data_IF_598638910132
#
_entry.id   IF_598638910132
#
_cell.length_a   1.000
_cell.length_b   1.000
_cell.length_c   1.000
_cell.angle_alpha   90.00
_cell.angle_beta   90.00
_cell.angle_gamma   90.00
#
_symmetry.space_group_name_H-M   'P 1'
#
loop_
_entity.id
_entity.type
_entity.pdbx_description
1 polymer ?
#
# COMPACT_ATOMS: atom_id res chain seq x y z
N UNK A 1 -7.67 -15.54 27.54
CA UNK A 1 -8.54 -14.77 27.13
C UNK A 1 -9.57 -15.98 26.91
N UNK A 2 -11.26 -15.94 26.40
CA UNK A 2 -12.02 -16.27 26.02
C UNK A 2 -11.84 -16.45 24.78
N UNK A 3 -12.68 -17.70 23.82
CA UNK A 3 -13.46 -17.63 22.13
C UNK A 3 -14.20 -16.08 22.44
N UNK A 4 -15.15 -16.01 23.00
CA UNK A 4 -16.10 -14.76 22.85
C UNK A 4 -15.51 -13.79 22.97
N UNK A 5 -14.56 -13.54 23.89
CA UNK A 5 -13.68 -12.28 23.79
C UNK A 5 -12.84 -12.06 22.79
N UNK A 6 -12.41 -13.28 21.99
CA UNK A 6 -11.53 -13.33 20.77
C UNK A 6 -12.23 -13.35 19.87
N UNK A 7 -13.69 -13.05 19.55
CA UNK A 7 -14.67 -12.81 18.48
C UNK A 7 -14.84 -11.18 18.88
N UNK A 8 -15.24 -11.14 19.76
CA UNK A 8 -15.73 -8.94 19.44
C UNK A 8 -14.01 -9.06 19.63
N UNK A 9 -12.98 -9.03 19.89
CA UNK A 9 -12.20 -8.35 18.89
C UNK A 9 -11.65 -8.38 17.48
N UNK A 10 -12.21 -9.78 16.83
CA UNK A 10 -12.22 -9.58 15.39
C UNK A 10 -13.29 -8.73 14.82
N UNK A 11 -14.58 -8.86 15.09
CA UNK A 11 -15.63 -8.22 14.99
C UNK A 11 -15.12 -6.26 14.99
N UNK A 12 -14.53 -6.00 16.31
CA UNK A 12 -14.37 -4.31 16.45
C UNK A 12 -13.27 -3.91 15.47
N UNK A 13 -12.42 -5.09 15.59
CA UNK A 13 -11.17 -4.55 14.34
C UNK A 13 -11.78 -4.53 13.03
N UNK A 14 -12.28 -5.46 12.28
CA UNK A 14 -13.14 -5.21 11.24
C UNK A 14 -14.07 -4.07 11.12
N UNK A 15 -14.68 -3.74 11.84
CA UNK A 15 -16.01 -2.38 11.99
C UNK A 15 -15.05 -0.96 11.36
N UNK A 16 -13.82 -0.57 12.21
CA UNK A 16 -12.94 -0.01 12.13
C UNK A 16 -11.82 -0.03 10.97
N UNK A 17 -11.55 -0.98 10.40
CA UNK A 17 -10.56 -1.12 9.40
C UNK A 17 -10.82 -2.15 8.07
N UNK A 18 -10.96 -1.82 6.89
CA UNK A 18 -10.84 -2.65 5.98
C UNK A 18 -9.43 -3.81 5.76
N UNK A 19 -9.53 -4.86 6.08
CA UNK A 19 -8.92 -5.76 6.32
C UNK A 19 -8.81 -6.80 5.09
N UNK A 20 -7.80 -7.32 5.31
CA UNK A 20 -7.46 -9.21 4.60
C UNK A 20 -8.23 -9.76 5.65
N UNK A 21 -8.41 -11.03 4.83
CA UNK A 21 -7.89 -12.29 6.09
C UNK A 21 -6.59 -13.08 6.65
N UNK A 22 -5.52 -12.62 5.97
CA UNK A 22 -4.04 -12.85 6.43
C UNK A 22 -4.01 -11.49 7.32
N UNK A 23 -4.79 -10.78 7.32
CA UNK A 23 -3.90 -9.17 7.98
C UNK A 23 -4.59 -9.53 9.49
N UNK A 24 -6.23 -10.13 9.69
CA UNK A 24 -7.19 -10.46 10.50
C UNK A 24 -6.32 -11.48 11.66
N UNK A 25 -5.98 -12.39 11.01
CA UNK A 25 -5.28 -13.58 11.19
C UNK A 25 -4.00 -13.02 12.35
N UNK A 26 -3.28 -12.31 11.44
CA UNK A 26 -1.96 -11.89 11.90
C UNK A 26 -2.26 -11.26 13.18
N UNK A 27 -3.18 -10.12 12.91
CA UNK A 27 -3.38 -9.00 14.68
C UNK A 27 -3.91 -9.89 15.48
N UNK A 28 -5.02 -10.67 15.37
CA UNK A 28 -5.31 -11.94 16.47
C UNK A 28 -4.51 -12.47 16.63
N UNK A 29 -3.49 -13.46 16.62
CA UNK A 29 -2.43 -13.81 16.69
C UNK A 29 -2.03 -13.30 17.78
N UNK A 30 -1.21 -11.75 17.74
CA UNK A 30 -0.45 -11.08 18.10
C UNK A 30 -1.40 -10.30 19.27
N UNK A 31 -2.77 -10.43 19.19
CA UNK A 31 -3.39 -10.05 20.67
C UNK A 31 -3.32 -10.90 21.60
N UNK A 32 -3.80 -12.55 21.11
CA UNK A 32 -3.35 -13.74 21.64
C UNK A 32 -2.23 -13.97 22.55
N UNK A 33 -1.25 -13.41 21.87
CA UNK A 33 0.32 -13.62 21.92
C UNK A 33 0.70 -12.59 23.24
N UNK A 34 -0.02 -11.35 23.19
CA UNK A 34 0.03 -10.41 24.41
C UNK A 34 -0.66 -10.92 25.35
N UNK A 35 -1.70 -10.87 25.35
CA UNK A 35 -2.29 -11.61 26.52
C UNK A 35 -2.31 -12.51 27.35
N UNK A 36 -2.42 -14.14 26.96
CA UNK A 36 -2.28 -14.97 27.44
C UNK A 36 -0.64 -15.65 27.38
N UNK A 37 -0.01 -15.73 28.80
CA UNK A 37 1.07 -16.34 28.87
C UNK A 37 1.42 -17.62 29.09
N UNK A 38 -0.04 -18.19 29.18
CA UNK A 38 -0.16 -19.95 29.47
C UNK A 38 0.16 -20.21 27.90
N UNK A 39 1.33 -21.32 27.55
CA UNK A 39 1.27 -21.75 26.25
C UNK A 39 0.68 -22.68 25.75
N UNK A 40 -0.64 -23.68 26.29
CA UNK A 40 -1.53 -24.65 26.06
C UNK A 40 -2.71 -23.62 25.74
N UNK A 41 -3.43 -22.88 26.85
CA UNK A 41 -4.32 -22.04 26.33
C UNK A 41 -3.98 -20.91 25.19
N UNK A 42 -2.90 -20.50 24.66
CA UNK A 42 -2.39 -20.02 23.73
C UNK A 42 -2.73 -20.42 22.19
N UNK A 43 -2.47 -21.91 22.58
CA UNK A 43 -2.61 -23.26 20.90
C UNK A 43 -3.43 -23.10 20.77
N UNK A 44 -4.60 -23.25 21.92
CA UNK A 44 -6.06 -23.72 21.77
C UNK A 44 -6.84 -22.59 20.85
N UNK A 45 -6.48 -21.12 21.43
CA UNK A 45 -6.37 -19.79 20.61
C UNK A 45 -5.98 -19.64 19.34
N UNK A 46 -5.11 -19.72 19.16
CA UNK A 46 -4.44 -20.02 17.91
C UNK A 46 -5.10 -20.81 16.70
N UNK A 47 -5.65 -21.89 17.44
CA UNK A 47 -6.62 -22.89 16.25
C UNK A 47 -7.71 -22.67 16.21
N UNK A 48 -8.35 -21.72 17.05
CA UNK A 48 -9.76 -21.20 16.41
C UNK A 48 -9.56 -19.65 15.72
N UNK A 49 -8.72 -19.02 15.20
CA UNK A 49 -8.65 -17.89 14.45
C UNK A 49 -8.59 -18.46 12.85
N UNK A 50 -8.35 -19.33 12.04
CA UNK A 50 -9.04 -19.91 10.90
C UNK A 50 -10.00 -19.64 10.54
N UNK A 51 -11.19 -20.50 11.70
CA UNK A 51 -12.20 -20.60 11.39
C UNK A 51 -12.85 -19.08 11.75
N UNK A 52 -12.61 -18.31 12.46
CA UNK A 52 -12.60 -17.23 13.17
C UNK A 52 -12.87 -16.06 11.80
N UNK A 53 -11.56 -16.32 11.08
CA UNK A 53 -11.32 -15.51 10.00
C UNK A 53 -12.27 -15.65 8.83
N UNK A 54 -12.09 -16.93 8.70
CA UNK A 54 -13.66 -17.51 7.47
C UNK A 54 -14.95 -16.99 7.66
N UNK A 55 -15.03 -17.30 8.91
CA UNK A 55 -16.71 -16.35 9.34
C UNK A 55 -16.95 -15.15 9.34
N UNK A 56 -15.96 -14.43 9.70
CA UNK A 56 -15.46 -12.53 9.02
C UNK A 56 -15.76 -12.84 8.04
N UNK A 57 -14.99 -13.52 6.92
CA UNK A 57 -14.85 -13.21 5.19
C UNK A 57 -16.70 -13.99 4.99
N UNK A 58 -17.07 -14.75 5.26
CA UNK A 58 -18.52 -15.38 4.93
C UNK A 58 -19.73 -14.01 5.74
N UNK A 59 -19.42 -13.20 6.01
CA UNK A 59 -20.71 -12.17 6.80
C UNK A 59 -19.93 -10.92 6.23
N UNK A 60 -18.54 -10.81 5.12
CA UNK A 60 -18.52 -9.65 4.13
C UNK A 60 -17.55 -8.56 5.43
N UNK A 61 -16.71 -9.24 6.53
CA UNK A 61 -16.25 -8.05 7.32
C UNK A 61 -14.71 -7.99 6.51
N UNK A 62 -14.54 -9.03 6.19
CA UNK A 62 -13.49 -9.27 5.64
C UNK A 62 -12.84 -9.52 4.16
N UNK A 63 -12.28 -8.28 3.85
CA UNK A 63 -12.26 -8.78 1.83
C UNK A 63 -11.38 -8.01 1.36
N UNK A 64 -10.05 -9.08 0.93
CA UNK A 64 -8.79 -9.14 0.52
C UNK A 64 -8.84 -8.28 -0.55
N UNK A 65 -9.91 -8.31 -1.59
CA UNK A 65 -9.39 -7.29 -2.84
C UNK A 65 -9.91 -6.03 -2.17
N UNK A 66 -10.71 -5.57 -1.80
CA UNK A 66 -10.70 -3.94 -1.20
C UNK A 66 -9.70 -3.95 0.23
N UNK A 67 -9.45 -4.09 0.74
CA UNK A 67 -7.93 -4.10 2.05
C UNK A 67 -6.70 -4.13 0.81
N UNK A 68 -6.78 -4.86 -0.06
CA UNK A 68 -5.56 -4.67 -1.51
C UNK A 68 -5.59 -3.37 -2.02
N UNK A 69 -6.60 -3.25 -2.19
CA UNK A 69 -7.06 -1.51 -3.33
C UNK A 69 -6.36 -0.24 -2.26
N UNK A 70 -7.60 -0.75 -1.43
CA UNK A 70 -7.28 0.46 -0.45
C UNK A 70 -5.57 0.97 0.16
N UNK A 71 -5.01 -0.06 0.56
CA UNK A 71 -3.61 0.13 0.63
C UNK A 71 -2.73 0.73 -0.50
N UNK A 72 -3.58 0.13 -1.64
CA UNK A 72 -2.66 0.44 -2.97
C UNK A 72 -2.76 2.12 -3.51
N UNK A 73 -3.89 2.28 -3.79
CA UNK A 73 -4.42 3.48 -3.56
C UNK A 73 -3.73 4.61 -2.88
N UNK A 74 -3.60 4.58 -1.32
CA UNK A 74 -2.72 5.18 -0.62
C UNK A 74 -1.20 5.04 -0.96
N UNK A 75 -1.00 3.92 -1.28
CA UNK A 75 0.81 4.58 -1.78
C UNK A 75 0.85 5.10 -2.96
N UNK A 76 -0.13 4.93 -4.19
CA UNK A 76 0.06 5.59 -4.81
C UNK A 76 -0.42 7.16 -4.70
N UNK A 77 -1.12 7.57 -4.23
CA UNK A 77 -1.44 9.26 -3.33
C UNK A 77 0.10 9.62 -2.63
N UNK A 78 0.60 8.35 -1.81
CA UNK A 78 1.97 8.93 -1.63
C UNK A 78 3.53 9.21 -2.37
N UNK A 79 2.91 8.86 -3.85
CA UNK A 79 3.87 8.97 -4.59
C UNK A 79 4.82 8.00 -5.27
N UNK A 80 4.48 6.69 -4.46
CA UNK A 80 5.66 5.43 -4.72
C UNK A 80 5.08 5.28 -6.37
N UNK A 81 5.85 4.69 -6.85
CA UNK A 81 5.61 4.21 -8.52
C UNK A 81 4.88 2.72 -8.45
N UNK A 82 4.25 2.49 -9.64
CA UNK A 82 3.44 1.54 -9.83
C UNK A 82 3.91 0.50 -9.05
N UNK A 83 5.21 -0.44 -9.31
CA UNK A 83 5.96 -1.45 -8.93
C UNK A 83 6.20 -1.38 -7.32
N UNK A 84 6.57 -0.10 -6.65
CA UNK A 84 6.74 -0.11 -5.65
C UNK A 84 5.41 0.11 -4.52
N UNK A 85 4.27 0.79 -5.54
CA UNK A 85 3.25 0.50 -4.72
C UNK A 85 2.20 -0.54 -4.53
N UNK A 86 2.69 -1.63 -5.62
CA UNK A 86 2.28 -2.87 -5.54
C UNK A 86 2.78 -3.86 -4.23
N UNK A 87 4.21 -3.06 -4.25
CA UNK A 87 4.92 -3.65 -2.67
C UNK A 87 4.54 -3.46 -1.80
N UNK A 88 4.67 -2.37 -1.63
CA UNK A 88 3.98 -1.86 -0.51
C UNK A 88 2.61 -2.38 0.05
N UNK A 89 1.52 -2.15 -0.85
CA UNK A 89 0.24 -3.01 -0.64
C UNK A 89 0.40 -3.86 -0.42
N UNK A 90 0.93 -4.86 -0.83
CA UNK A 90 0.87 -6.24 -0.04
C UNK A 90 1.53 -6.43 1.01
N UNK A 91 2.73 -6.10 1.33
CA UNK A 91 3.27 -5.88 2.32
C UNK A 91 2.43 -5.51 3.62
N UNK A 92 1.64 -4.52 3.34
CA UNK A 92 0.69 -4.04 4.18
C UNK A 92 -0.50 -4.65 4.51
N UNK A 93 -1.34 -5.35 3.39
CA UNK A 93 -2.86 -6.10 3.18
C UNK A 93 -2.40 -7.23 3.87
N UNK A 94 -1.23 -7.69 3.31
CA UNK A 94 -0.77 -9.06 3.26
C UNK A 94 -1.56 -10.27 2.14
N UNK A 95 -1.64 -9.29 1.40
CA UNK A 95 -2.33 -10.08 0.29
C UNK A 95 -1.36 -10.23 -0.86
N UNK A 96 -1.25 -11.46 -1.75
CA UNK A 96 -0.39 -11.93 -2.99
C UNK A 96 0.11 -10.76 -3.58
N UNK A 97 1.65 -10.20 -4.15
CA UNK A 97 1.81 -8.94 -5.32
C UNK A 97 0.82 -9.26 -6.50
N UNK A 98 0.42 -10.67 -6.54
CA UNK A 98 0.09 -11.09 -8.46
C UNK A 98 -1.43 -10.37 -8.15
N UNK A 99 -2.13 -10.83 -6.94
CA UNK A 99 -3.55 -10.38 -6.75
C UNK A 99 -3.51 -9.06 -6.76
N UNK A 100 -2.66 -8.20 -6.04
CA UNK A 100 -2.64 -6.43 -5.71
C UNK A 100 -2.19 -6.27 -6.98
N UNK A 101 -1.32 -6.37 -7.93
CA UNK A 101 -1.40 -6.12 -9.31
C UNK A 101 -2.38 -6.34 -10.36
N UNK A 102 -3.22 -6.98 -9.78
CA UNK A 102 -4.55 -6.99 -10.88
C UNK A 102 -4.88 -6.18 -10.59
N UNK A 103 -5.01 -5.17 -9.38
CA UNK A 103 -5.85 -4.19 -8.91
C UNK A 103 -5.33 -2.79 -9.53
N UNK A 104 -4.25 -2.62 -10.17
CA UNK A 104 -3.20 -1.38 -10.32
C UNK A 104 -3.66 -0.86 -11.13
N UNK A 105 -4.40 -0.96 -12.39
CA UNK A 105 -5.15 -0.34 -13.19
C UNK A 105 -6.17 0.68 -12.48
N UNK A 106 -7.48 0.00 -11.90
CA UNK A 106 -8.57 0.74 -11.30
C UNK A 106 -8.00 1.81 -10.46
N UNK A 107 -6.64 1.22 -9.37
CA UNK A 107 -6.02 1.88 -8.03
C UNK A 107 -5.39 3.25 -8.84
N UNK A 108 -5.21 3.52 -10.23
CA UNK A 108 -4.41 3.94 -10.43
C UNK A 108 -5.18 5.17 -11.10
N UNK A 109 -6.48 4.80 -11.70
CA UNK A 109 -7.32 5.94 -12.12
C UNK A 109 -8.25 6.07 -11.03
N UNK A 110 -8.23 5.60 -9.58
CA UNK A 110 -8.89 6.13 -7.97
C UNK A 110 -8.06 7.11 -7.73
N UNK A 111 -6.64 6.97 -7.80
CA UNK A 111 -5.72 7.47 -6.93
C UNK A 111 -5.12 8.42 -7.27
N UNK A 112 -5.20 8.76 -8.99
CA UNK A 112 -4.55 9.97 -9.84
C UNK A 112 -5.06 9.88 -10.72
N UNK A 113 -6.48 10.82 -10.83
CA UNK A 113 -7.84 10.72 -12.14
C UNK A 113 -7.01 11.46 -12.89
N UNK A 114 -6.07 12.47 -12.85
CA UNK A 114 -5.23 13.38 -13.55
C UNK A 114 -4.61 12.72 -14.59
N UNK A 115 -3.65 11.21 -14.29
CA UNK A 115 -3.63 10.67 -15.56
C UNK A 115 -4.33 9.51 -16.25
N UNK A 116 -4.66 9.89 -17.34
CA UNK A 116 -5.51 8.72 -18.30
C UNK A 116 -4.74 7.68 -18.76
N UNK A 117 -4.77 6.76 -18.00
CA UNK A 117 -4.57 5.45 -18.13
C UNK A 117 -5.46 4.29 -19.15
N UNK A 118 -5.03 4.23 -20.20
CA UNK A 118 -5.35 2.88 -21.06
C UNK A 118 -4.61 2.25 -20.78
N UNK A 119 -3.42 2.08 -21.02
CA UNK A 119 -2.38 1.00 -20.50
C UNK A 119 -1.74 1.57 -19.32
N UNK A 120 -1.72 1.14 -18.25
CA UNK A 120 -0.44 1.02 -17.02
C UNK A 120 0.90 0.52 -17.36
N UNK A 121 0.88 -0.41 -18.29
CA UNK A 121 2.49 -0.55 -18.84
C UNK A 121 3.03 0.20 -19.51
N UNK A 122 2.24 1.24 -20.58
CA UNK A 122 3.10 2.21 -21.51
C UNK A 122 4.18 2.70 -20.28
N UNK A 123 5.22 3.02 -21.26
CA UNK A 123 6.28 3.93 -20.74
C UNK A 123 5.84 4.73 -19.79
N UNK A 124 4.74 5.79 -20.77
CA UNK A 124 4.91 7.40 -20.34
C UNK A 124 4.30 7.14 -18.70
N UNK A 125 3.10 5.95 -18.72
CA UNK A 125 2.34 6.43 -17.13
C UNK A 125 3.54 6.80 -16.37
N UNK A 126 4.98 5.39 -16.47
CA UNK A 126 5.68 5.87 -14.99
C UNK A 126 6.23 7.33 -14.72
N UNK A 127 6.25 8.03 -16.67
CA UNK A 127 6.94 9.48 -16.30
C UNK A 127 5.47 10.45 -15.60
N UNK A 128 4.00 10.40 -15.85
CA UNK A 128 3.16 11.14 -15.91
C UNK A 128 3.29 11.06 -13.86
N UNK A 129 2.85 9.36 -13.26
CA UNK A 129 2.73 9.19 -12.37
C UNK A 129 4.46 10.05 -11.33
N UNK A 130 5.50 9.87 -12.16
CA UNK A 130 6.46 10.83 -11.54
C UNK A 130 6.48 12.25 -10.74
N UNK A 131 5.48 12.55 -12.58
CA UNK A 131 5.47 14.29 -12.40
C UNK A 131 4.49 14.92 -11.58
N UNK A 132 3.29 14.01 -11.03
CA UNK A 132 2.07 13.83 -10.45
C UNK A 132 2.64 14.67 -9.22
N UNK A 133 3.07 12.86 -9.13
CA UNK A 133 4.62 12.85 -7.46
C UNK A 133 5.14 13.93 -6.87
N UNK A 134 5.84 14.88 -8.17
CA UNK A 134 6.78 15.81 -7.83
C UNK A 134 5.91 17.18 -7.22
N UNK A 135 4.56 16.81 -8.37
CA UNK A 135 3.79 18.30 -8.00
C UNK A 135 2.77 18.74 -6.95
N UNK A 136 2.06 17.32 -6.57
CA UNK A 136 1.93 17.17 -4.80
C UNK A 136 2.69 17.35 -4.11
N UNK A 137 3.88 17.29 -3.83
CA UNK A 137 4.85 17.39 -3.46
C UNK A 137 5.70 18.64 -3.11
N UNK A 138 5.43 19.37 -4.01
CA UNK A 138 6.07 20.91 -4.50
C UNK A 138 7.40 20.45 -4.56
N UNK A 139 8.02 19.39 -5.16
CA UNK A 139 9.43 19.59 -5.98
C UNK A 139 9.54 19.39 -7.28
N UNK A 140 11.12 19.30 -7.70
CA UNK A 140 11.56 19.27 -8.76
C UNK A 140 11.43 20.86 -9.62
N UNK A 141 10.92 20.84 -10.58
CA UNK A 141 10.20 21.95 -11.21
C UNK A 141 9.13 22.69 -10.96
N UNK A 142 8.59 21.77 -10.13
CA UNK A 142 6.99 22.45 -9.42
C UNK A 142 7.49 23.31 -8.09
N UNK A 143 8.87 22.99 -7.43
CA UNK A 143 9.22 23.81 -6.76
C UNK A 143 8.99 25.33 -6.11
N UNK A 144 8.23 25.98 -4.90
CA UNK A 144 8.28 27.30 -4.74
C UNK A 144 9.36 27.78 -4.16
N UNK A 145 10.38 28.70 -5.09
CA UNK A 145 11.30 29.43 -4.48
C UNK A 145 12.81 28.60 -5.43
N UNK A 146 13.84 29.31 -4.68
CA UNK A 146 15.22 28.52 -5.67
C UNK A 146 15.23 27.70 -5.44
N UNK A 147 15.60 26.71 -6.40
CA UNK A 147 16.23 25.27 -6.67
C UNK A 147 17.59 25.41 -6.78
N UNK A 148 18.44 25.04 -6.27
CA UNK A 148 19.60 24.72 -5.51
C UNK A 148 20.21 23.03 -5.94
N UNK A 149 21.48 23.03 -6.23
CA UNK A 149 21.83 21.50 -6.45
C UNK A 149 21.82 20.37 -5.51
N UNK A 150 21.82 21.07 -4.23
CA UNK A 150 21.42 20.29 -2.96
C UNK A 150 20.45 19.89 -3.17
N UNK A 151 19.24 20.87 -3.48
CA UNK A 151 17.33 20.41 -3.09
C UNK A 151 17.23 19.90 -4.68
N UNK A 152 18.46 19.66 -5.75
CA UNK A 152 17.53 18.61 -6.81
C UNK A 152 17.98 17.44 -6.95
N UNK A 153 19.40 17.00 -6.05
CA UNK A 153 19.80 15.55 -5.25
C UNK A 153 18.73 15.39 -4.24
N UNK A 154 18.13 15.96 -3.62
CA UNK A 154 16.80 15.68 -2.75
C UNK A 154 15.99 14.91 -3.41
N UNK A 155 15.71 15.83 -4.45
CA UNK A 155 14.09 15.39 -5.06
C UNK A 155 14.23 13.80 -5.86
N UNK A 156 15.67 13.79 -6.52
CA UNK A 156 16.26 12.62 -7.44
C UNK A 156 16.30 11.21 -6.46
N UNK A 157 16.83 11.47 -5.24
CA UNK A 157 17.05 10.51 -4.18
C UNK A 157 15.97 10.25 -3.40
N UNK A 158 14.31 11.30 -3.84
CA UNK A 158 13.48 10.97 -3.07
C UNK A 158 12.56 10.40 -3.81
N UNK A 159 12.98 10.38 -5.53
CA UNK A 159 12.20 9.60 -6.33
C UNK A 159 12.55 8.45 -6.24
N UNK A 160 13.83 8.03 -5.91
CA UNK A 160 14.22 6.40 -6.25
C UNK A 160 13.93 6.12 -4.65
N UNK A 161 14.41 6.70 -3.84
CA UNK A 161 13.08 5.84 -2.66
C UNK A 161 11.50 5.36 -2.61
N UNK A 162 11.09 6.31 -4.03
CA UNK A 162 9.61 5.84 -4.30
C UNK A 162 9.64 4.89 -5.21
N UNK A 163 11.00 4.73 -6.28
CA UNK A 163 10.83 3.43 -6.90
C UNK A 163 10.71 3.63 -8.35
N UNK A 164 10.82 5.05 -8.63
CA UNK A 164 11.06 4.99 -10.08
C UNK A 164 12.67 4.91 -10.65
N UNK A 165 12.66 4.40 -11.80
CA UNK A 165 13.89 4.20 -12.39
C UNK A 165 14.42 5.07 -12.90
N UNK A 166 16.15 5.58 -12.99
CA UNK A 166 16.98 7.05 -12.96
C UNK A 166 16.53 7.42 -14.27
N UNK A 167 15.86 6.28 -15.53
CA UNK A 167 15.45 7.19 -16.98
C UNK A 167 14.01 8.19 -16.52
N UNK A 168 13.23 7.26 -15.61
CA UNK A 168 11.59 7.80 -15.31
C UNK A 168 12.75 9.57 -14.79
N UNK A 169 13.20 9.59 -13.62
CA UNK A 169 13.99 10.31 -12.58
C UNK A 169 14.42 11.57 -13.34
N UNK A 170 15.27 11.27 -14.69
CA UNK A 170 16.14 12.12 -15.58
C UNK A 170 15.24 12.96 -16.47
N UNK A 171 14.25 12.42 -16.95
CA UNK A 171 13.14 12.59 -17.61
C UNK A 171 12.02 14.19 -16.80
N UNK A 172 11.34 13.37 -15.95
CA UNK A 172 10.81 13.83 -14.39
C UNK A 172 11.60 15.07 -13.75
N UNK A 173 12.81 15.24 -13.66
CA UNK A 173 14.09 16.22 -13.31
C UNK A 173 14.50 17.25 -14.57
N UNK A 174 14.10 17.15 -16.22
CA UNK A 174 14.35 17.93 -16.76
C UNK A 174 15.94 17.88 -16.93
N UNK A 175 16.43 16.21 -16.88
CA UNK A 175 18.45 16.62 -16.78
C UNK A 175 18.49 15.79 -18.00
N UNK A 176 17.48 15.66 -19.02
CA UNK A 176 17.79 14.86 -20.41
C UNK A 176 18.44 16.09 -20.99
N UNK A 177 18.00 17.43 -21.32
CA UNK A 177 18.21 18.58 -21.78
C UNK A 177 19.94 19.01 -21.50
N UNK A 178 20.73 18.56 -20.67
CA UNK A 178 21.78 18.71 -20.46
C UNK A 178 23.07 18.41 -20.88
N UNK A 179 22.54 17.58 -22.01
CA UNK A 179 23.90 16.98 -22.74
C UNK A 179 24.46 17.79 -24.14
#
# INVERSE_FOLDING_TARGET
MTEKRLQNIAIYYCQRYVVSKSKLEDYLKQRVYREVKDSEARQELFDLIPDLSKKMADFGYVNDKEAASAKLRSALRSGYSATRAVYKASQASMVKSGEVKGELQSAVQDALPEIGVDDIEAPEIALDMALAALERSKRGGFRIGREDETTARRDIAWLQRRGYSFEVIKKAMGLDEIC
#
